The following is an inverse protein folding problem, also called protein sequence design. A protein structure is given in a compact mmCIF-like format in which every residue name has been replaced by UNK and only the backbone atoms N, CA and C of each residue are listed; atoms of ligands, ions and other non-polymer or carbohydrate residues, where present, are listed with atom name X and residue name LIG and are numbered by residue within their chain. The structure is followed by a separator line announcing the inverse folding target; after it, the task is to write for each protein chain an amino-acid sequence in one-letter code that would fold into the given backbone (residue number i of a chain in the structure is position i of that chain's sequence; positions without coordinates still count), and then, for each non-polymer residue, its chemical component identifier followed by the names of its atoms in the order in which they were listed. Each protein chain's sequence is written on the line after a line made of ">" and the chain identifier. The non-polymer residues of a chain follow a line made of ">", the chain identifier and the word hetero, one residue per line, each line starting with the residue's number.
data_IF_467879026242
#
_entry.id   IF_467879026242
#
_cell.length_a   1.000
_cell.length_b   1.000
_cell.length_c   1.000
_cell.angle_alpha   90.00
_cell.angle_beta   90.00
_cell.angle_gamma   90.00
#
_symmetry.space_group_name_H-M   'P 1'
#
loop_
_entity.id
_entity.type
_entity.pdbx_description
1 polymer ?
#
# COMPACT_ATOMS: atom_id res chain seq x y z
N UNK A 1 10.62 30.48 -14.61
CA UNK A 1 10.01 29.47 -14.83
C UNK A 1 10.79 27.97 -14.26
N UNK A 2 10.76 27.28 -13.53
CA UNK A 2 11.13 26.37 -13.09
C UNK A 2 10.98 24.49 -13.79
N UNK A 3 11.77 24.24 -14.78
CA UNK A 3 11.44 23.12 -15.01
C UNK A 3 11.12 21.99 -13.68
N UNK A 4 9.94 20.99 -13.36
CA UNK A 4 10.26 20.22 -12.44
C UNK A 4 9.86 18.73 -13.24
N UNK A 5 11.28 17.45 -13.10
CA UNK A 5 11.31 16.63 -13.44
C UNK A 5 10.28 15.68 -12.30
N UNK A 6 9.75 14.94 -12.79
CA UNK A 6 9.05 13.24 -12.06
C UNK A 6 9.67 11.86 -12.35
N UNK A 7 10.82 12.20 -11.21
CA UNK A 7 11.79 11.35 -10.88
C UNK A 7 11.14 9.67 -10.96
N UNK A 8 9.95 9.45 -10.35
CA UNK A 8 8.59 8.35 -10.03
C UNK A 8 7.56 8.60 -9.36
N UNK A 9 6.80 7.91 -10.80
CA UNK A 9 4.94 8.21 -10.21
C UNK A 9 4.57 7.42 -9.84
N UNK A 10 4.12 8.45 -8.17
CA UNK A 10 2.89 7.08 -7.16
C UNK A 10 2.14 7.06 -7.01
N UNK A 11 0.91 6.74 -7.50
CA UNK A 11 -0.28 6.30 -7.83
C UNK A 11 -1.02 5.73 -6.18
N UNK A 12 -1.64 6.88 -5.36
CA UNK A 12 -2.39 6.29 -4.48
C UNK A 12 -4.32 6.25 -4.80
N UNK A 13 -4.34 5.03 -3.92
CA UNK A 13 -5.88 4.86 -4.14
C UNK A 13 -6.47 4.22 -2.50
N UNK A 14 -7.82 4.74 -1.59
CA UNK A 14 -7.89 4.58 -0.83
C UNK A 14 -9.37 3.93 -1.03
N UNK A 15 -9.80 2.91 -0.38
CA UNK A 15 -11.17 2.38 -0.35
C UNK A 15 -11.40 1.61 1.31
N UNK A 16 -12.77 1.87 1.44
CA UNK A 16 -13.08 1.60 2.91
C UNK A 16 -14.37 0.40 2.78
N UNK A 17 -14.41 -0.06 4.00
CA UNK A 17 -15.49 -0.93 3.99
C UNK A 17 -15.46 -2.27 2.60
N UNK A 18 -14.17 -2.66 2.65
CA UNK A 18 -13.47 -3.83 1.47
C UNK A 18 -14.02 -5.08 1.96
N UNK A 19 -14.59 -5.73 1.35
CA UNK A 19 -14.60 -7.15 1.20
C UNK A 19 -13.13 -7.80 0.56
N UNK A 20 -13.02 -8.96 1.95
CA UNK A 20 -11.74 -9.43 1.85
C UNK A 20 -11.04 -10.18 0.39
N UNK A 21 -10.43 -8.96 0.18
CA UNK A 21 -9.30 -9.22 -1.28
C UNK A 21 -8.32 -10.10 -1.47
N UNK A 22 -7.65 -9.82 -0.28
CA UNK A 22 -6.12 -10.23 0.88
C UNK A 22 -6.34 -11.46 1.65
N UNK A 23 -6.13 -12.95 1.15
CA UNK A 23 -5.49 -13.81 2.04
C UNK A 23 -4.10 -13.65 2.72
N UNK A 24 -3.05 -12.96 2.00
CA UNK A 24 -1.89 -12.26 2.14
C UNK A 24 -2.23 -11.43 3.62
N UNK A 25 -2.99 -10.72 3.37
CA UNK A 25 -3.17 -9.63 4.18
C UNK A 25 -3.81 -9.47 6.05
N UNK A 26 -4.89 -10.87 5.73
CA UNK A 26 -5.52 -11.36 6.81
C UNK A 26 -4.00 -12.63 7.63
N UNK A 27 -4.01 -13.57 6.62
CA UNK A 27 -2.28 -14.34 7.08
C UNK A 27 -1.48 -12.94 7.70
N UNK A 28 -0.68 -12.21 7.29
CA UNK A 28 0.09 -11.35 7.77
C UNK A 28 -0.09 -10.34 8.99
N UNK A 29 -1.15 -10.19 9.18
CA UNK A 29 -2.07 -9.41 9.98
C UNK A 29 -2.25 -10.65 11.34
N UNK A 30 -2.83 -11.84 11.07
CA UNK A 30 -3.05 -12.90 11.71
C UNK A 30 -1.42 -13.07 12.83
N UNK A 31 -0.54 -13.35 11.74
CA UNK A 31 1.10 -13.75 12.00
C UNK A 31 1.21 -12.57 13.45
N UNK A 32 1.31 -11.11 12.72
CA UNK A 32 1.68 -10.02 13.75
C UNK A 32 0.88 -9.96 14.56
N UNK A 33 -0.34 -9.96 14.95
CA UNK A 33 -0.95 -10.33 15.89
C UNK A 33 -1.18 -11.18 17.20
N UNK A 34 -0.96 -12.14 16.84
CA UNK A 34 -0.28 -13.49 17.72
C UNK A 34 1.29 -13.16 18.21
N UNK A 35 2.28 -12.23 17.56
CA UNK A 35 3.27 -11.85 18.17
C UNK A 35 2.93 -10.77 18.87
N UNK A 36 1.72 -10.42 19.00
CA UNK A 36 2.09 -8.63 19.24
C UNK A 36 1.93 -7.54 19.11
N UNK A 37 2.30 -7.60 18.03
CA UNK A 37 2.74 -6.44 16.79
C UNK A 37 1.58 -5.84 16.54
N UNK A 38 1.77 -4.33 16.56
CA UNK A 38 0.95 -3.32 16.14
C UNK A 38 0.79 -3.32 14.71
N UNK A 39 1.72 -3.92 13.96
CA UNK A 39 1.89 -4.02 12.37
C UNK A 39 3.00 -4.81 11.75
N UNK A 40 2.11 -5.55 10.79
CA UNK A 40 2.92 -6.69 10.09
C UNK A 40 3.30 -6.26 8.89
N UNK A 41 4.55 -6.63 8.12
CA UNK A 41 4.53 -6.24 6.78
C UNK A 41 5.18 -7.74 6.06
N UNK A 42 5.08 -7.50 4.79
CA UNK A 42 5.46 -8.53 3.89
C UNK A 42 5.95 -8.25 2.64
N UNK A 43 6.64 -8.85 1.86
CA UNK A 43 7.15 -8.59 0.64
C UNK A 43 6.22 -9.36 -0.26
N UNK A 44 5.35 -8.67 -1.40
CA UNK A 44 4.40 -9.66 -2.25
C UNK A 44 5.44 -9.59 -3.28
N UNK A 45 5.56 -10.89 -4.19
CA UNK A 45 5.97 -11.80 -5.28
C UNK A 45 4.59 -11.38 -6.49
N UNK A 46 5.36 -11.75 -7.50
CA UNK A 46 4.61 -12.43 -8.57
C UNK A 46 4.34 -13.99 -9.02
N UNK A 47 3.97 -14.23 -9.63
CA UNK A 47 3.84 -15.96 -9.99
C UNK A 47 5.10 -16.34 -10.14
N UNK A 48 5.98 -15.78 -10.98
CA UNK A 48 7.35 -15.88 -11.32
C UNK A 48 8.12 -16.10 -10.03
N UNK A 49 7.73 -15.23 -8.92
CA UNK A 49 8.48 -15.39 -7.63
C UNK A 49 9.51 -14.09 -7.10
N UNK A 50 9.19 -13.17 -7.98
CA UNK A 50 9.64 -12.05 -8.13
C UNK A 50 9.30 -11.21 -7.08
N UNK A 51 9.48 -10.28 -6.65
CA UNK A 51 9.67 -9.18 -5.79
C UNK A 51 8.69 -7.97 -6.25
N UNK A 52 7.48 -7.84 -5.72
CA UNK A 52 6.68 -6.90 -7.22
C UNK A 52 6.37 -5.71 -6.45
N UNK A 53 6.75 -5.66 -4.99
CA UNK A 53 5.58 -5.01 -3.76
C UNK A 53 5.88 -5.19 -2.54
N UNK A 54 5.08 -4.60 -1.78
CA UNK A 54 4.94 -5.43 -0.20
C UNK A 54 3.76 -4.55 -0.09
N UNK A 55 3.24 -5.04 1.46
CA UNK A 55 2.32 -5.05 2.09
C UNK A 55 2.47 -4.81 3.33
N UNK A 56 2.00 -3.49 3.91
CA UNK A 56 1.58 -3.26 5.24
C UNK A 56 0.26 -3.63 5.50
N UNK A 57 0.14 -4.18 6.64
CA UNK A 57 -1.24 -4.03 7.84
C UNK A 57 -0.87 -3.62 9.10
N UNK A 58 -1.99 -3.04 9.42
CA UNK A 58 -2.00 -2.02 10.98
C UNK A 58 -3.35 -2.54 11.44
N UNK A 59 -2.82 -2.93 12.64
CA UNK A 59 -4.10 -2.86 13.93
C UNK A 59 -4.21 -1.58 13.91
N UNK A 60 -5.50 -1.49 13.92
CA UNK A 60 -6.79 -0.30 14.39
C UNK A 60 -6.44 -0.27 15.70
N UNK A 61 -5.64 -0.09 16.59
CA UNK A 61 -5.55 0.30 17.61
C UNK A 61 -6.12 1.46 18.31
N UNK A 62 -7.79 0.67 18.69
CA UNK A 62 -8.88 1.71 19.11
C UNK A 62 -9.47 2.46 18.45
N UNK A 63 -9.68 3.82 18.80
CA UNK A 63 -10.42 4.76 18.16
C UNK A 63 -9.59 5.38 16.91
N UNK A 64 -8.53 5.19 16.20
CA UNK A 64 -7.96 5.67 15.31
C UNK A 64 -8.49 5.18 14.21
N UNK A 65 -8.92 6.48 13.33
CA UNK A 65 -9.34 6.31 12.15
C UNK A 65 -7.71 6.08 11.13
N UNK A 66 -7.09 5.26 11.01
CA UNK A 66 -5.85 5.20 10.16
C UNK A 66 -6.09 5.69 8.87
N UNK A 67 -7.19 5.06 8.05
CA UNK A 67 -7.15 5.32 6.95
C UNK A 67 -7.60 6.39 6.23
N UNK A 68 -8.48 7.10 7.40
CA UNK A 68 -8.82 8.73 7.50
C UNK A 68 -7.03 9.71 7.55
N UNK A 69 -6.42 9.35 8.50
CA UNK A 69 -5.01 9.77 8.48
C UNK A 69 -4.19 9.71 7.38
N UNK A 70 -4.12 8.35 7.05
CA UNK A 70 -3.45 8.20 5.74
C UNK A 70 -3.86 9.23 4.50
N UNK A 71 -5.51 9.08 4.48
CA UNK A 71 -6.32 10.14 3.12
C UNK A 71 -5.85 11.43 3.29
N UNK A 72 -6.20 11.84 4.22
CA UNK A 72 -6.03 13.27 4.98
C UNK A 72 -4.22 14.05 4.77
N UNK A 73 -3.58 12.42 4.69
CA UNK A 73 -2.15 13.07 4.95
C UNK A 73 -0.91 13.50 6.55
N UNK A 74 -2.48 13.23 7.38
CA UNK A 74 -1.52 13.08 8.89
C UNK A 74 -0.79 12.09 8.86
N UNK A 75 -1.08 11.01 8.49
CA UNK A 75 0.24 10.15 8.77
C UNK A 75 0.51 10.23 6.97
N UNK A 76 2.07 10.02 7.53
CA UNK A 76 3.00 10.23 5.85
C UNK A 76 2.69 8.58 5.02
N UNK A 77 2.42 8.39 4.34
CA UNK A 77 2.52 7.28 3.31
C UNK A 77 4.25 6.74 2.29
N UNK A 78 4.73 8.37 2.20
CA UNK A 78 6.38 7.99 1.58
C UNK A 78 6.98 7.59 2.09
N UNK A 79 7.35 7.77 3.77
CA UNK A 79 8.14 6.77 4.12
C UNK A 79 8.22 5.18 3.45
N UNK A 80 6.72 4.33 3.51
CA UNK A 80 6.71 3.12 3.04
C UNK A 80 6.80 3.15 1.65
N UNK A 81 6.55 3.97 1.00
CA UNK A 81 6.81 3.91 -0.97
C UNK A 81 8.18 3.80 -0.81
N UNK A 82 9.19 4.79 -0.39
CA UNK A 82 10.56 5.14 -0.14
C UNK A 82 11.23 3.66 0.13
N UNK A 83 10.81 2.90 1.61
CA UNK A 83 11.25 1.98 1.53
C UNK A 83 11.16 0.63 0.62
N UNK A 84 10.00 0.78 -0.11
CA UNK A 84 10.06 -0.53 -1.57
C UNK A 84 10.60 0.44 -2.71
N UNK A 85 10.77 1.91 -2.90
CA UNK A 85 11.48 2.15 -3.70
C UNK A 85 13.11 1.36 -3.58
N UNK A 86 13.80 1.93 -2.08
CA UNK A 86 15.03 1.13 -2.10
C UNK A 86 14.99 -0.44 -2.22
N UNK A 87 14.26 -1.33 -1.60
CA UNK A 87 14.44 -2.64 -1.79
C UNK A 87 14.15 -3.19 -3.28
N UNK A 88 13.25 -2.63 -3.95
CA UNK A 88 13.28 -3.53 -5.62
C UNK A 88 14.21 -2.43 -6.25
N UNK A 89 14.57 -1.37 -5.99
CA UNK A 89 15.63 -0.54 -6.61
C UNK A 89 15.54 -0.56 -8.23
N UNK A 90 14.29 -0.24 -9.02
CA UNK A 90 13.69 -0.58 -10.21
C UNK A 90 13.14 0.41 -11.06
N UNK A 91 13.32 1.83 -10.46
CA UNK A 91 12.77 2.85 -11.27
C UNK A 91 11.37 3.35 -11.61
N UNK A 92 10.33 1.90 -11.32
CA UNK A 92 9.83 1.94 -12.15
C UNK A 92 8.16 2.89 -10.97
N UNK A 93 7.12 2.49 -11.96
CA UNK A 93 5.93 3.41 -11.38
C UNK A 93 5.45 2.27 -9.87
N UNK A 94 4.87 3.51 -8.98
CA UNK A 94 4.23 2.63 -7.65
C UNK A 94 3.13 3.15 -7.88
N UNK A 95 2.03 1.76 -7.48
CA UNK A 95 0.67 2.07 -7.22
C UNK A 95 -0.10 1.43 -5.63
N UNK A 96 0.60 2.08 -4.79
CA UNK A 96 -0.20 2.23 -3.27
C UNK A 96 -1.57 2.16 -3.30
N UNK A 97 -2.50 0.96 -2.63
CA UNK A 97 -3.32 0.79 -2.09
C UNK A 97 -3.86 0.62 -0.50
N UNK A 98 -4.59 1.05 -0.01
CA UNK A 98 -4.81 1.49 0.98
C UNK A 98 -5.94 1.17 1.24
N UNK A 99 -6.37 0.23 2.16
CA UNK A 99 -7.91 -0.30 1.57
C UNK A 99 -8.57 -0.96 3.72
N UNK A 100 -9.41 -0.41 4.18
CA UNK A 100 -10.07 -0.52 5.23
C UNK A 100 -10.70 -2.11 4.88
N UNK A 101 -10.88 -3.44 5.42
CA UNK A 101 -11.70 -4.03 5.29
C UNK A 101 -12.98 -3.85 6.26
N UNK A 102 -14.10 -4.57 6.26
CA UNK A 102 -15.49 -4.17 7.17
C UNK A 102 -15.36 -5.00 8.39
N UNK A 103 -13.72 -5.59 8.85
CA UNK A 103 -13.68 -6.38 9.71
C UNK A 103 -12.57 -5.66 10.60
N UNK A 104 -12.21 -4.57 10.00
CA UNK A 104 -11.60 -3.33 11.30
C UNK A 104 -10.09 -3.12 10.98
N UNK A 105 -9.58 -4.07 10.58
CA UNK A 105 -7.76 -3.95 10.47
C UNK A 105 -7.72 -2.60 9.16
N UNK A 106 -6.55 -2.03 9.14
CA UNK A 106 -6.37 -1.22 7.93
C UNK A 106 -4.98 -1.50 7.24
N UNK A 107 -4.94 -2.21 5.77
CA UNK A 107 -3.98 -2.16 4.81
C UNK A 107 -3.48 -1.45 3.77
N UNK A 108 -2.12 -1.55 3.95
CA UNK A 108 -1.86 -0.72 2.46
C UNK A 108 -0.77 -1.37 1.71
N UNK A 109 -0.73 -1.41 0.77
CA UNK A 109 -0.36 -2.51 -0.62
C UNK A 109 0.59 -1.21 -1.16
N UNK A 110 1.58 -1.53 -1.49
CA UNK A 110 2.30 -0.92 -2.85
C UNK A 110 3.17 -2.20 -4.08
N UNK A 111 2.48 -1.72 -5.02
CA UNK A 111 3.24 -2.53 -6.50
C UNK A 111 3.96 -1.96 -7.54
N UNK A 112 4.50 -2.42 -8.12
CA UNK A 112 4.97 -2.07 -9.53
C UNK A 112 3.73 -1.92 -10.74
N UNK A 113 4.00 -1.33 -11.20
CA UNK A 113 3.07 -0.25 -12.32
C UNK A 113 2.01 -1.52 -12.85
N UNK A 114 0.74 -1.36 -12.30
CA UNK A 114 -0.73 -2.89 -12.74
C UNK A 114 -0.10 -3.88 -12.43
N UNK A 115 0.80 -4.90 -12.10
CA UNK A 115 1.07 -6.09 -11.90
C UNK A 115 0.65 -6.34 -10.29
N UNK A 116 -0.65 -5.96 -10.09
CA UNK A 116 -0.74 -6.64 -8.39
C UNK A 116 -0.75 -8.17 -8.69
N UNK A 117 0.15 -8.69 -8.90
CA UNK A 117 0.07 -10.40 -9.08
C UNK A 117 -0.40 -10.93 -7.76
N UNK A 118 -1.52 -10.74 -7.57
CA UNK A 118 -2.48 -11.55 -6.83
C UNK A 118 -2.23 -13.01 -6.77
N UNK A 119 -1.62 -13.68 -5.56
CA UNK A 119 -0.83 -14.89 -5.53
C UNK A 119 -2.00 -15.92 -5.68
N UNK A 120 -3.70 -15.71 -5.76
CA UNK A 120 -4.89 -16.23 -6.26
C UNK A 120 -5.68 -15.18 -5.65
N UNK A 121 -6.85 -15.40 -7.21
CA UNK A 121 -7.63 -14.67 -6.97
C UNK A 121 -7.68 -13.34 -8.08
N UNK A 122 -8.83 -13.31 -8.61
CA UNK A 122 -9.42 -11.91 -9.40
C UNK A 122 -9.31 -11.17 -8.63
N UNK A 123 -8.18 -9.92 -8.87
CA UNK A 123 -8.45 -8.21 -8.50
C UNK A 123 -9.20 -7.93 -9.19
N UNK A 124 -10.74 -7.41 -8.47
CA UNK A 124 -11.37 -6.37 -8.69
C UNK A 124 -10.92 -5.25 -8.61
N UNK A 125 -10.97 -4.87 -10.00
CA UNK A 125 -10.05 -3.56 -10.09
C UNK A 125 -11.14 -2.69 -8.96
N UNK A 126 -10.60 -1.55 -8.17
CA UNK A 126 -11.17 -0.39 -7.51
C UNK A 126 -11.05 0.70 -8.51
N UNK A 127 -12.69 0.78 -8.85
CA UNK A 127 -13.42 2.32 -9.24
C UNK A 127 -12.34 3.35 -9.22
N UNK A 128 -12.00 3.97 -10.35
CA UNK A 128 -11.26 4.71 -9.43
C UNK A 128 -11.89 6.58 -9.38
N UNK A 129 -11.28 6.84 -7.96
CA UNK A 129 -11.52 8.01 -7.84
C UNK A 129 -10.29 8.77 -7.08
N UNK A 130 -9.68 9.71 -7.55
CA UNK A 130 -8.89 10.20 -6.21
C UNK A 130 -7.00 9.90 -6.54
N UNK A 131 -6.49 10.25 -7.92
CA UNK A 131 -4.69 10.42 -7.64
C UNK A 131 -4.34 11.47 -7.51
N UNK A 132 -3.60 11.59 -6.43
CA UNK A 132 -2.69 12.56 -5.34
C UNK A 132 -1.38 12.20 -6.13
N UNK A 133 -0.84 13.63 -6.69
CA UNK A 133 0.35 13.38 -7.29
C UNK A 133 1.17 13.42 -5.99
N UNK A 134 1.77 13.17 -5.21
CA UNK A 134 2.78 13.52 -4.13
C UNK A 134 3.98 14.21 -4.81
N UNK A 135 4.16 15.84 -5.02
CA UNK A 135 5.31 16.29 -5.49
C UNK A 135 6.53 16.84 -4.32
N UNK A 136 7.48 16.69 -4.57
CA UNK A 136 8.85 17.14 -3.88
C UNK A 136 9.57 18.59 -4.35
N UNK A 137 9.65 19.51 -3.54
CA UNK A 137 10.39 20.84 -4.35
C UNK A 137 11.64 20.29 -4.60
N UNK A 138 12.42 20.22 -5.75
CA UNK A 138 14.09 20.24 -6.05
C UNK A 138 14.61 21.43 -5.68
N UNK A 139 15.75 21.35 -4.91
CA UNK A 139 16.17 22.41 -5.01
C UNK A 139 17.25 22.47 -6.21
#
# INVERSE_FOLDING_TARGET
>A
MASLTVERESRYRFADGVEPMFEAARETWQEAAAAGEGMGSRVTRDTDGEPNGALYVFGEAGARDLLGEFRSGTTPLEPLVDRVNDDLADGEPRSVFVLRPAEGATSSCTSRSGRTACSRGPCATPTSEGGGATRRPGL
#
